data_IF_673149330235
#
_entry.id   IF_673149330235
#
_cell.length_a   1.000
_cell.length_b   1.000
_cell.length_c   1.000
_cell.angle_alpha   90.00
_cell.angle_beta   90.00
_cell.angle_gamma   90.00
#
_symmetry.space_group_name_H-M   'P 1'
#
loop_
_entity.id
_entity.type
_entity.pdbx_description
1 polymer ?
#
# COMPACT_ATOMS: atom_id res chain seq x y z
N UNK A 1 -7.38 -34.17 62.65
CA UNK A 1 -8.16 -34.56 61.28
C UNK A 1 -7.49 -32.86 60.31
N UNK A 2 -7.14 -33.43 59.09
CA UNK A 2 -6.78 -32.95 58.27
C UNK A 2 -7.34 -31.44 58.25
N UNK A 3 -6.40 -29.65 57.70
CA UNK A 3 -6.80 -28.10 57.96
C UNK A 3 -7.54 -28.18 56.43
N UNK A 4 -8.19 -27.07 56.36
CA UNK A 4 -9.18 -26.28 55.30
C UNK A 4 -7.71 -26.03 54.18
N UNK A 5 -8.00 -26.38 52.87
CA UNK A 5 -7.68 -25.41 51.76
C UNK A 5 -8.64 -24.57 50.78
N UNK A 6 -8.81 -23.24 51.32
CA UNK A 6 -9.31 -22.43 50.40
C UNK A 6 -8.50 -23.01 48.96
N UNK A 7 -9.25 -23.48 48.20
CA UNK A 7 -8.41 -23.34 46.67
C UNK A 7 -8.66 -21.58 45.74
N UNK A 8 -7.46 -21.25 46.03
CA UNK A 8 -7.34 -20.14 44.74
C UNK A 8 -7.58 -20.54 43.55
N UNK A 9 -8.52 -19.84 43.13
CA UNK A 9 -9.26 -19.85 41.72
C UNK A 9 -8.20 -18.97 40.90
N UNK A 10 -6.80 -19.36 40.53
CA UNK A 10 -6.25 -18.68 39.53
C UNK A 10 -6.96 -18.31 38.06
N UNK A 11 -7.12 -17.67 38.06
CA UNK A 11 -7.94 -17.13 36.19
C UNK A 11 -6.14 -17.36 35.04
N UNK A 12 -6.85 -18.55 35.06
CA UNK A 12 -5.79 -18.87 33.60
C UNK A 12 -5.66 -17.82 32.76
N UNK A 13 -4.46 -18.48 31.88
CA UNK A 13 -4.45 -16.88 31.31
C UNK A 13 -5.41 -17.03 30.01
N UNK A 14 -6.09 -15.53 29.36
CA UNK A 14 -7.30 -15.42 29.44
C UNK A 14 -6.86 -15.40 28.09
N UNK A 15 -8.33 -16.43 26.93
CA UNK A 15 -8.03 -17.04 25.76
C UNK A 15 -7.98 -15.33 24.72
N UNK A 16 -6.75 -15.39 24.25
CA UNK A 16 -5.88 -14.50 23.05
C UNK A 16 -6.49 -14.81 21.55
N UNK A 17 -7.58 -14.44 20.69
CA UNK A 17 -7.77 -14.56 19.96
C UNK A 17 -6.94 -13.21 19.21
N UNK A 18 -6.20 -14.04 17.95
CA UNK A 18 -5.61 -13.27 16.98
C UNK A 18 -5.72 -13.31 15.59
N UNK A 19 -6.53 -12.49 14.97
CA UNK A 19 -6.93 -12.21 13.64
C UNK A 19 -5.86 -11.60 12.72
N UNK A 20 -5.31 -12.21 11.58
CA UNK A 20 -4.13 -11.30 10.80
C UNK A 20 -5.61 -10.57 9.49
N UNK A 21 -5.02 -9.70 9.29
CA UNK A 21 -5.98 -8.93 8.27
C UNK A 21 -5.14 -8.19 7.08
N UNK A 22 -5.19 -8.62 6.19
CA UNK A 22 -4.38 -8.06 5.06
C UNK A 22 -5.30 -7.11 4.12
N UNK A 23 -4.90 -6.11 3.91
CA UNK A 23 -5.06 -4.62 2.99
C UNK A 23 -4.61 -4.79 1.73
N UNK A 24 -4.88 -4.39 0.38
CA UNK A 24 -4.48 -4.45 -0.84
C UNK A 24 -5.07 -2.77 -1.12
N UNK A 25 -4.49 -1.86 -1.04
CA UNK A 25 -4.94 -0.70 -1.53
C UNK A 25 -4.86 -0.79 -2.87
N UNK A 26 -6.53 -0.19 -3.32
CA UNK A 26 -6.62 -0.01 -4.60
C UNK A 26 -5.85 0.82 -5.06
N UNK A 27 -4.90 0.44 -6.80
CA UNK A 27 -4.77 1.37 -7.38
C UNK A 27 -5.68 2.23 -7.78
N UNK A 28 -5.09 4.16 -7.31
CA UNK A 28 -5.99 5.47 -7.25
C UNK A 28 -6.24 5.75 -6.67
N UNK A 29 -6.21 4.76 -4.78
CA UNK A 29 -5.82 5.37 -3.63
C UNK A 29 -4.70 5.62 -3.02
N UNK A 30 -4.05 6.04 -3.57
CA UNK A 30 -2.29 6.72 -3.40
C UNK A 30 -3.05 7.90 -2.45
N UNK A 31 -2.32 8.08 -1.46
CA UNK A 31 -2.73 9.73 -0.87
C UNK A 31 -3.74 9.37 0.15
N UNK A 32 -4.60 8.73 0.29
CA UNK A 32 -6.17 8.72 1.06
C UNK A 32 -6.02 7.83 2.35
N UNK A 33 -6.87 7.86 2.80
CA UNK A 33 -6.95 7.18 4.47
C UNK A 33 -8.35 6.50 4.62
N UNK A 34 -7.77 5.07 4.25
CA UNK A 34 -9.27 3.93 4.83
C UNK A 34 -9.44 3.08 6.22
N UNK A 35 -10.52 3.67 6.63
CA UNK A 35 -11.15 3.68 8.14
C UNK A 35 -11.80 1.84 8.02
N UNK A 36 -11.17 0.62 8.54
CA UNK A 36 -11.86 0.04 8.82
C UNK A 36 -12.21 -0.49 10.25
N UNK A 37 -13.20 -1.09 10.42
CA UNK A 37 -13.94 -1.74 12.09
C UNK A 37 -13.69 -2.89 12.05
N UNK A 38 -13.17 -3.12 12.92
CA UNK A 38 -13.61 -4.68 13.57
C UNK A 38 -14.45 -4.81 14.90
N UNK A 39 -15.79 -5.79 14.97
CA UNK A 39 -16.22 -5.89 15.75
C UNK A 39 -16.39 -7.07 17.10
N UNK A 40 -15.42 -6.74 17.81
CA UNK A 40 -15.18 -8.00 18.86
C UNK A 40 -16.69 -8.44 19.46
N UNK A 41 -16.90 -9.81 19.26
CA UNK A 41 -18.18 -10.37 19.66
C UNK A 41 -17.61 -11.33 21.20
N UNK A 42 -17.85 -10.74 22.20
CA UNK A 42 -18.14 -12.28 23.59
C UNK A 42 -19.38 -12.61 23.64
N UNK A 43 -18.76 -14.21 23.83
CA UNK A 43 -19.99 -15.03 23.97
C UNK A 43 -19.95 -15.60 25.56
N UNK A 44 -21.24 -16.32 26.20
CA UNK A 44 -20.68 -16.36 27.42
C UNK A 44 -20.14 -17.98 27.93
N UNK A 45 -20.89 -18.99 26.59
CA UNK A 45 -19.87 -20.24 26.47
C UNK A 45 -18.75 -20.27 25.48
N UNK A 46 -17.62 -20.55 26.32
CA UNK A 46 -16.51 -20.41 26.06
C UNK A 46 -15.76 -22.26 25.58
N UNK A 47 -16.20 -22.74 25.70
CA UNK A 47 -16.63 -24.56 25.74
C UNK A 47 -17.13 -25.04 24.42
N UNK A 48 -17.70 -23.99 23.49
CA UNK A 48 -17.84 -24.29 22.18
C UNK A 48 -17.27 -23.32 21.07
N UNK A 49 -17.61 -23.39 19.74
CA UNK A 49 -17.68 -22.83 18.68
C UNK A 49 -18.28 -21.76 18.70
N UNK A 50 -18.18 -20.06 19.22
CA UNK A 50 -19.60 -19.72 18.79
C UNK A 50 -20.81 -19.22 17.89
N UNK A 51 -21.36 -19.53 17.82
CA UNK A 51 -22.54 -19.15 16.49
C UNK A 51 -22.73 -17.74 16.57
N UNK A 52 -23.25 -17.24 15.43
CA UNK A 52 -23.94 -15.77 14.84
C UNK A 52 -24.91 -16.04 15.72
N UNK A 53 -25.55 -16.84 16.50
CA UNK A 53 -27.13 -17.13 16.61
C UNK A 53 -26.93 -17.22 18.49
N UNK A 54 -25.90 -17.23 19.06
CA UNK A 54 -25.44 -17.62 20.48
C UNK A 54 -25.57 -15.65 20.82
N UNK A 55 -26.20 -15.42 21.83
CA UNK A 55 -26.93 -14.20 22.94
C UNK A 55 -24.94 -14.04 23.23
N UNK A 56 -24.92 -12.97 22.63
CA UNK A 56 -23.56 -11.47 22.75
C UNK A 56 -23.80 -11.00 24.06
N UNK A 57 -22.38 -10.94 25.22
CA UNK A 57 -23.07 -10.15 26.22
C UNK A 57 -22.20 -8.81 25.99
N UNK A 58 -20.56 -8.92 25.04
CA UNK A 58 -20.54 -7.41 24.62
C UNK A 58 -19.95 -7.27 23.30
N UNK A 59 -20.16 -6.15 22.68
CA UNK A 59 -19.61 -5.89 21.75
C UNK A 59 -18.25 -5.11 21.99
N UNK A 60 -17.61 -4.89 21.23
CA UNK A 60 -16.04 -3.99 21.27
C UNK A 60 -15.67 -4.09 19.73
N UNK A 61 -16.34 -2.42 19.52
CA UNK A 61 -15.58 -2.13 18.20
C UNK A 61 -14.07 -1.29 18.08
N UNK A 62 -13.42 -1.72 17.15
CA UNK A 62 -11.91 -1.33 17.39
C UNK A 62 -11.79 -1.13 15.52
N UNK A 63 -11.51 0.47 15.55
CA UNK A 63 -11.65 0.82 14.40
C UNK A 63 -9.81 1.13 14.04
N UNK A 64 -9.18 0.84 12.87
CA UNK A 64 -7.76 1.21 11.89
C UNK A 64 -8.10 2.14 11.08
N UNK A 65 -7.48 3.23 10.52
CA UNK A 65 -7.21 4.13 9.77
C UNK A 65 -5.98 3.56 9.10
N UNK A 66 -5.54 3.02 7.65
CA UNK A 66 -5.09 2.90 6.80
C UNK A 66 -4.52 3.82 6.20
N UNK A 67 -3.34 4.81 5.99
CA UNK A 67 -2.96 5.42 5.65
C UNK A 67 -1.98 4.98 3.73
N UNK A 68 -2.67 4.98 3.13
CA UNK A 68 -2.17 4.71 1.34
C UNK A 68 -1.02 5.46 1.03
N UNK A 69 0.27 5.12 0.85
CA UNK A 69 1.41 5.97 1.04
C UNK A 69 1.74 6.35 -0.65
N UNK A 70 2.20 7.13 -1.32
CA UNK A 70 2.40 7.81 -2.06
C UNK A 70 3.57 6.97 -2.38
N UNK A 71 3.71 6.77 -3.31
CA UNK A 71 4.93 6.09 -4.24
C UNK A 71 5.43 5.19 -3.18
N UNK A 72 4.69 4.18 -2.79
CA UNK A 72 4.94 3.35 -1.82
C UNK A 72 4.37 1.86 -2.71
N UNK A 73 4.75 0.54 -2.24
CA UNK A 73 4.01 -0.73 -2.14
C UNK A 73 4.46 -1.28 -1.62
N UNK A 74 3.72 -2.31 -0.91
CA UNK A 74 4.01 -3.60 -0.19
C UNK A 74 3.93 -4.55 -1.43
N UNK A 75 5.16 -5.64 -1.21
CA UNK A 75 5.07 -6.61 -2.05
C UNK A 75 4.04 -7.79 -1.79
N UNK A 76 3.70 -8.48 -2.19
CA UNK A 76 2.83 -9.57 -2.18
C UNK A 76 3.46 -10.67 -3.08
N UNK A 77 2.68 -11.79 -2.93
CA UNK A 77 3.48 -13.42 -3.44
C UNK A 77 3.45 -13.56 -4.19
N UNK A 78 4.55 -13.75 -5.12
CA UNK A 78 5.41 -13.48 -6.15
C UNK A 78 5.69 -12.53 -7.26
N UNK A 79 6.11 -11.62 -6.39
CA UNK A 79 6.14 -9.82 -7.17
C UNK A 79 7.99 -10.13 -7.31
N UNK A 80 8.08 -9.31 -8.20
CA UNK A 80 9.85 -9.69 -8.25
C UNK A 80 9.84 -8.13 -9.30
N UNK A 81 11.27 -7.88 -9.20
CA UNK A 81 11.89 -6.51 -9.31
C UNK A 81 11.19 -5.88 -11.11
N UNK A 82 11.20 -7.13 -11.78
CA UNK A 82 10.22 -6.49 -12.71
C UNK A 82 8.59 -6.25 -13.03
N UNK A 83 7.69 -7.06 -12.50
CA UNK A 83 6.39 -7.28 -12.43
C UNK A 83 5.78 -6.10 -11.66
N UNK A 84 6.71 -5.27 -10.43
CA UNK A 84 6.28 -4.13 -9.69
C UNK A 84 6.53 -2.88 -10.94
N UNK A 85 8.15 -3.33 -11.54
CA UNK A 85 8.21 -1.91 -12.70
C UNK A 85 7.40 -1.46 -13.57
N UNK A 86 6.92 -3.39 -14.28
CA UNK A 86 5.80 -2.72 -14.99
C UNK A 86 4.48 -1.90 -14.93
N UNK A 87 4.10 -2.51 -13.56
CA UNK A 87 3.32 -2.25 -13.39
C UNK A 87 2.72 -0.70 -12.71
N UNK A 88 3.68 -0.23 -12.08
CA UNK A 88 3.69 1.01 -11.18
C UNK A 88 4.43 2.10 -12.04
N UNK A 89 5.67 1.56 -12.75
CA UNK A 89 6.43 2.58 -13.12
C UNK A 89 6.20 2.63 -14.65
N UNK A 90 5.34 1.52 -15.47
CA UNK A 90 5.59 1.50 -16.91
C UNK A 90 6.58 1.10 -17.48
N UNK A 91 7.72 0.71 -16.86
CA UNK A 91 8.79 0.60 -17.29
C UNK A 91 9.39 -1.08 -17.31
N UNK A 92 10.31 -1.56 -18.18
CA UNK A 92 10.70 -2.71 -18.12
C UNK A 92 12.45 -2.82 -17.47
N UNK A 93 12.77 -1.59 -17.35
CA UNK A 93 14.10 -1.50 -16.58
C UNK A 93 13.84 -1.73 -14.80
N UNK A 94 13.32 -2.90 -14.20
CA UNK A 94 13.27 -3.16 -13.29
C UNK A 94 14.70 -2.75 -12.18
N UNK A 95 15.97 -2.11 -12.81
CA UNK A 95 17.43 -2.01 -12.37
C UNK A 95 16.94 -0.53 -11.64
N UNK A 96 16.12 0.45 -11.88
CA UNK A 96 15.83 1.30 -11.39
C UNK A 96 15.22 0.99 -10.08
N UNK A 97 14.22 0.91 -9.74
CA UNK A 97 13.36 0.14 -8.73
C UNK A 97 14.61 -0.50 -8.27
N UNK A 98 15.10 -1.35 -8.21
CA UNK A 98 16.43 -2.13 -7.72
C UNK A 98 17.32 -0.78 -6.76
N UNK A 99 17.60 -0.28 -7.46
CA UNK A 99 18.93 0.88 -7.21
C UNK A 99 17.83 1.68 -6.51
N UNK A 100 16.94 2.47 -6.17
CA UNK A 100 16.13 3.08 -5.37
C UNK A 100 15.57 2.15 -4.26
N UNK A 101 16.39 1.08 -3.68
CA UNK A 101 15.82 0.49 -2.62
C UNK A 101 16.70 -0.46 -2.28
N UNK A 102 18.15 0.30 -2.86
CA UNK A 102 19.75 -0.44 -2.08
C UNK A 102 19.78 -0.83 -1.00
N UNK A 103 19.77 -2.02 -0.96
CA UNK A 103 19.93 -2.57 0.65
C UNK A 103 18.84 -3.45 1.40
N UNK A 104 17.56 -3.37 0.64
CA UNK A 104 16.56 -4.13 0.81
C UNK A 104 16.42 -5.76 0.13
N UNK A 105 17.39 -5.52 -0.60
CA UNK A 105 17.80 -7.13 -1.69
C UNK A 105 19.02 -7.28 -1.88
N UNK A 106 19.39 -8.84 -1.76
CA UNK A 106 20.64 -8.84 -1.72
C UNK A 106 20.74 -9.75 -3.00
N UNK A 107 19.71 -10.00 -3.60
CA UNK A 107 19.78 -11.12 -4.95
C UNK A 107 18.66 -10.23 -5.64
N UNK A 108 18.85 -9.86 -7.14
CA UNK A 108 17.53 -9.26 -7.72
C UNK A 108 16.56 -10.14 -8.60
N UNK A 109 16.90 -11.37 -9.01
CA UNK A 109 16.70 -12.01 -9.63
C UNK A 109 15.88 -13.24 -8.67
N UNK A 110 15.38 -13.13 -6.78
CA UNK A 110 14.71 -13.94 -6.19
C UNK A 110 13.72 -13.21 -6.14
N UNK A 111 12.54 -13.94 -6.15
CA UNK A 111 10.94 -13.23 -5.49
C UNK A 111 11.26 -12.09 -4.59
N UNK A 112 10.65 -11.61 -4.46
CA UNK A 112 11.02 -10.43 -3.54
C UNK A 112 10.06 -11.27 -2.27
N UNK A 113 10.62 -10.61 -0.99
CA UNK A 113 9.70 -11.23 0.34
C UNK A 113 8.74 -10.54 0.49
N UNK A 114 7.34 -11.36 0.39
CA UNK A 114 6.04 -10.62 1.22
C UNK A 114 6.06 -9.64 1.86
N UNK A 115 5.33 -8.59 1.82
CA UNK A 115 5.58 -7.30 2.96
C UNK A 115 6.71 -6.51 3.02
N UNK A 116 7.73 -6.77 1.85
CA UNK A 116 8.95 -5.84 1.58
C UNK A 116 8.04 -4.33 0.99
N UNK A 117 8.63 -3.09 2.13
CA UNK A 117 7.92 -1.81 1.19
C UNK A 117 9.10 -1.23 0.47
N UNK A 118 8.93 -0.88 -1.02
CA UNK A 118 9.42 -0.45 -2.10
C UNK A 118 9.37 0.93 -2.01
N UNK A 119 10.03 1.71 -1.85
CA UNK A 119 10.64 3.17 -2.67
C UNK A 119 10.13 2.55 -4.45
N UNK A 120 8.98 3.05 -4.87
CA UNK A 120 8.79 3.03 -6.40
C UNK A 120 9.54 4.07 -7.15
N UNK A 121 9.37 5.42 -6.76
CA UNK A 121 9.55 6.29 -7.39
C UNK A 121 9.78 7.76 -6.37
N UNK A 122 10.81 8.61 -7.71
CA UNK A 122 10.86 9.91 -5.97
C UNK A 122 9.57 10.65 -5.85
N UNK A 123 9.49 11.37 -4.63
CA UNK A 123 8.58 12.18 -4.68
C UNK A 123 8.49 13.70 -4.88
N UNK A 124 7.62 14.47 -5.66
CA UNK A 124 7.48 15.62 -6.33
C UNK A 124 6.38 16.34 -5.49
N UNK A 125 7.03 17.48 -4.66
CA UNK A 125 5.60 18.11 -4.36
C UNK A 125 5.44 19.48 -4.93
N UNK A 126 3.95 19.52 -5.34
CA UNK A 126 3.76 20.61 -6.73
C UNK A 126 3.71 22.15 -5.95
N UNK A 127 4.57 22.97 -6.67
CA UNK A 127 4.76 24.06 -6.72
C UNK A 127 3.85 24.99 -7.16
N UNK A 128 3.35 26.00 -6.19
CA UNK A 128 2.52 26.88 -6.79
C UNK A 128 2.75 27.94 -8.13
N UNK A 129 1.72 27.47 -9.06
CA UNK A 129 2.38 27.72 -10.71
C UNK A 129 2.64 26.42 -11.31
N UNK A 130 3.14 25.59 -10.75
CA UNK A 130 3.47 24.44 -11.69
C UNK A 130 2.42 23.77 -12.22
N UNK A 131 2.82 23.00 -13.25
CA UNK A 131 1.28 22.33 -14.22
C UNK A 131 2.11 20.82 -14.50
N UNK A 132 1.08 20.22 -14.72
CA UNK A 132 1.81 18.45 -15.19
C UNK A 132 2.79 18.97 -16.82
N UNK A 133 2.62 19.49 -17.66
CA UNK A 133 3.62 19.85 -18.49
C UNK A 133 5.13 20.32 -17.74
N UNK A 134 4.63 21.46 -17.29
CA UNK A 134 6.41 21.56 -16.14
C UNK A 134 6.84 20.53 -15.63
N UNK A 135 5.92 20.03 -15.12
CA UNK A 135 6.50 18.65 -13.83
C UNK A 135 7.08 17.69 -15.14
N UNK A 136 6.01 17.26 -15.90
CA UNK A 136 6.58 16.16 -16.96
C UNK A 136 8.44 16.76 -17.89
N UNK A 137 8.48 17.67 -17.95
CA UNK A 137 9.30 18.16 -18.87
C UNK A 137 10.37 18.61 -17.94
N UNK A 138 10.39 18.77 -16.37
CA UNK A 138 11.31 18.58 -15.38
C UNK A 138 12.01 17.59 -15.27
N UNK A 139 10.90 16.21 -15.30
CA UNK A 139 11.30 14.91 -15.31
C UNK A 139 12.26 13.92 -16.53
N UNK A 140 11.78 14.64 -17.46
CA UNK A 140 11.85 14.19 -19.12
C UNK A 140 10.85 12.73 -19.05
N UNK A 141 9.38 12.93 -18.66
CA UNK A 141 8.48 12.73 -18.53
C UNK A 141 7.48 13.01 -20.01
N UNK A 142 6.37 11.90 -20.14
CA UNK A 142 5.13 12.61 -20.88
C UNK A 142 3.83 13.02 -19.53
N UNK A 143 3.24 13.77 -19.74
CA UNK A 143 2.18 14.30 -18.90
C UNK A 143 1.08 13.04 -18.80
N UNK A 144 1.11 12.35 -20.34
CA UNK A 144 0.24 10.78 -19.68
C UNK A 144 0.89 9.70 -19.33
N UNK A 145 2.39 10.21 -19.15
CA UNK A 145 2.99 8.88 -18.30
C UNK A 145 3.12 9.72 -16.90
N UNK A 146 2.86 10.42 -16.86
CA UNK A 146 3.15 11.00 -15.55
C UNK A 146 1.42 10.80 -14.96
N UNK A 147 0.33 10.96 -15.39
CA UNK A 147 -0.82 10.65 -14.98
C UNK A 147 -0.77 9.10 -14.82
N UNK A 148 -0.30 8.13 -15.48
CA UNK A 148 -0.78 6.61 -15.48
C UNK A 148 0.02 6.49 -14.16
N UNK A 149 1.22 6.30 -13.71
CA UNK A 149 2.50 6.76 -12.51
C UNK A 149 1.20 7.09 -11.43
N UNK A 150 0.54 8.36 -11.57
CA UNK A 150 -0.52 8.74 -10.61
C UNK A 150 -1.86 8.68 -10.59
N UNK A 151 -2.11 7.68 -10.60
CA UNK A 151 -3.55 7.05 -11.29
C UNK A 151 -4.70 8.04 -10.11
N UNK A 152 -4.65 7.86 -8.70
CA UNK A 152 -5.45 9.27 -7.75
C UNK A 152 -5.58 10.45 -8.30
N UNK A 153 -4.72 10.99 -9.26
CA UNK A 153 -4.77 12.05 -10.23
C UNK A 153 -6.41 11.69 -11.63
N UNK A 154 -6.01 10.70 -11.48
CA UNK A 154 -7.39 10.37 -13.01
C UNK A 154 -8.51 11.28 -13.14
N UNK A 155 -9.15 11.93 -11.75
CA UNK A 155 -10.21 12.37 -11.26
C UNK A 155 -10.08 13.86 -11.14
N UNK A 156 -8.88 14.56 -11.39
CA UNK A 156 -8.60 15.73 -11.26
C UNK A 156 -8.59 16.15 -12.48
N UNK A 157 -9.52 17.29 -12.61
CA UNK A 157 -9.12 17.84 -14.10
C UNK A 157 -7.95 18.85 -13.98
N UNK A 158 -7.27 18.55 -15.64
CA UNK A 158 -6.05 18.63 -15.85
C UNK A 158 -5.18 19.86 -15.77
N UNK A 159 -6.74 21.10 -15.57
CA UNK A 159 -6.56 22.62 -15.04
C UNK A 159 -6.01 22.83 -13.94
N UNK A 160 -5.80 22.07 -12.71
CA UNK A 160 -6.07 22.77 -11.84
C UNK A 160 -5.35 21.92 -11.14
N UNK A 161 -3.64 21.55 -11.67
CA UNK A 161 -3.14 20.89 -10.12
C UNK A 161 -2.45 21.61 -9.02
N UNK A 162 -3.43 21.01 -7.76
CA UNK A 162 -3.34 21.67 -6.46
C UNK A 162 -1.68 21.76 -5.76
N UNK A 163 -1.54 22.96 -5.48
CA UNK A 163 -0.06 23.02 -5.21
C UNK A 163 -0.28 22.35 -3.74
N UNK A 164 1.16 21.78 -3.51
CA UNK A 164 1.10 20.44 -2.51
C UNK A 164 0.73 19.19 -2.05
N UNK A 165 0.33 19.17 -3.32
CA UNK A 165 0.05 17.80 -4.55
C UNK A 165 1.39 16.89 -4.27
N UNK A 166 1.26 15.66 -3.59
CA UNK A 166 2.59 15.10 -3.38
C UNK A 166 2.21 14.12 -4.95
N UNK A 167 3.57 13.55 -5.78
CA UNK A 167 3.84 13.55 -7.24
C UNK A 167 5.03 12.02 -7.22
N UNK A 168 4.38 11.09 -7.47
CA UNK A 168 5.56 10.14 -8.27
C UNK A 168 6.23 10.85 -8.91
N UNK A 169 7.31 11.28 -9.26
CA UNK A 169 7.78 11.27 -10.61
C UNK A 169 8.79 10.57 -11.08
N UNK A 170 8.73 9.21 -12.35
CA UNK A 170 9.58 8.60 -12.54
C UNK A 170 10.85 8.93 -13.22
N UNK A 171 11.95 9.02 -12.81
CA UNK A 171 13.11 9.21 -13.90
C UNK A 171 12.78 8.67 -15.32
N UNK A 172 12.71 9.66 -16.36
CA UNK A 172 13.12 9.09 -17.65
C UNK A 172 11.99 8.26 -18.36
N UNK A 173 10.79 7.77 -18.18
CA UNK A 173 9.84 7.55 -18.80
C UNK A 173 9.94 7.49 -20.61
N UNK A 174 11.34 7.94 -20.66
CA UNK A 174 11.29 8.06 -22.36
C UNK A 174 11.93 6.28 -22.58
N UNK A 175 11.21 5.59 -23.30
CA UNK A 175 11.45 4.18 -24.13
C UNK A 175 12.44 4.78 -24.67
N UNK A 176 14.06 3.66 -25.16
CA UNK A 176 14.76 4.27 -25.64
C UNK A 176 14.21 3.77 -27.24
N UNK A 177 13.30 3.53 -27.58
CA UNK A 177 12.90 3.34 -28.88
C UNK A 177 11.12 3.99 -28.88
N UNK A 178 11.04 5.14 -29.30
CA UNK A 178 10.04 6.05 -29.69
C UNK A 178 8.50 5.39 -30.20
N UNK A 179 9.28 3.93 -31.36
CA UNK A 179 8.23 3.00 -32.14
C UNK A 179 7.47 2.74 -30.34
N UNK A 180 7.49 2.79 -29.66
CA UNK A 180 6.95 1.95 -28.66
C UNK A 180 6.07 2.85 -27.34
N UNK A 181 6.25 4.21 -27.72
CA UNK A 181 4.99 4.76 -26.92
C UNK A 181 3.85 5.02 -27.63
N UNK A 182 2.42 4.85 -27.01
CA UNK A 182 1.38 4.88 -27.67
C UNK A 182 0.89 6.52 -27.62
N UNK A 183 1.85 7.54 -27.09
CA UNK A 183 1.62 8.76 -27.32
C UNK A 183 2.84 9.84 -28.16
N UNK A 184 3.66 8.55 -28.93
CA UNK A 184 4.69 9.84 -29.95
C UNK A 184 3.61 10.37 -30.89
N UNK A 185 3.96 11.56 -31.10
CA UNK A 185 3.51 12.69 -32.35
C UNK A 185 4.51 12.11 -33.24
N UNK A 186 5.60 11.02 -33.53
CA UNK A 186 6.60 10.73 -34.61
C UNK A 186 5.95 9.33 -34.92
#
# INVERSE_FOLDING_TARGET
GQGSGLGTGGLGPRPTVVAVVTYDAPRGSEGSAVTTCFECRVFPKLTKPAKDSDTQTTALNRCITIQVQVCKYSTGPGDTLLSVSQRFLLSSNWRRLWNANAGLMSDPDAPLPVGTTLALAPQYKVQPGDTLAIIAGRFSATVKGLLQVNPFMAASPVEGLAAGTVLCVPACVQDPNPSNDPGSPY
#
